data_IF_064591558328
#
_entry.id   IF_064591558328
#
_cell.length_a   1.000
_cell.length_b   1.000
_cell.length_c   1.000
_cell.angle_alpha   90.00
_cell.angle_beta   90.00
_cell.angle_gamma   90.00
#
_symmetry.space_group_name_H-M   'P 1'
#
loop_
_entity.id
_entity.type
_entity.pdbx_description
1 polymer ?
#
# COMPACT_ATOMS: atom_id res chain seq x y z
N UNK A 1 -9.13 -32.14 19.85
CA UNK A 1 -8.77 -32.15 18.34
C UNK A 1 -7.36 -31.35 18.44
N UNK A 2 -5.69 -31.51 18.44
CA UNK A 2 -4.80 -30.41 18.52
C UNK A 2 -5.31 -29.35 17.67
N UNK A 3 -5.41 -28.20 18.41
CA UNK A 3 -4.94 -26.70 17.81
C UNK A 3 -3.09 -27.06 17.30
N UNK A 4 -3.06 -27.51 16.20
CA UNK A 4 -1.68 -27.42 15.44
C UNK A 4 -1.21 -25.60 15.85
N UNK A 5 -0.21 -25.52 16.50
CA UNK A 5 0.55 -24.21 16.31
C UNK A 5 0.72 -23.58 15.30
N UNK A 6 1.51 -22.07 15.54
CA UNK A 6 1.44 -20.99 14.46
C UNK A 6 1.67 -21.66 13.44
N UNK A 7 0.52 -20.95 12.35
CA UNK A 7 0.82 -21.36 10.84
C UNK A 7 2.47 -21.04 10.42
N UNK A 8 2.95 -19.90 10.71
CA UNK A 8 3.87 -19.02 10.44
C UNK A 8 4.54 -18.58 11.54
N UNK A 9 6.41 -18.07 11.43
CA UNK A 9 6.42 -17.52 12.45
C UNK A 9 6.31 -16.34 12.36
N UNK A 10 6.83 -15.29 13.32
CA UNK A 10 6.51 -14.11 13.65
C UNK A 10 7.03 -12.99 12.66
N UNK A 11 8.16 -13.73 12.48
CA UNK A 11 8.76 -12.59 11.12
C UNK A 11 8.22 -12.73 9.67
N UNK A 12 7.66 -13.85 9.20
CA UNK A 12 7.36 -14.28 7.96
C UNK A 12 5.68 -13.29 7.93
N UNK A 13 5.48 -13.38 9.21
CA UNK A 13 4.10 -12.55 9.00
C UNK A 13 4.23 -11.03 9.14
N UNK A 14 5.15 -10.67 9.70
CA UNK A 14 5.93 -9.32 9.49
C UNK A 14 6.37 -9.20 8.40
N UNK A 15 7.04 -9.65 7.13
CA UNK A 15 8.07 -9.66 6.20
C UNK A 15 6.79 -9.73 5.29
N UNK A 16 5.37 -11.01 5.06
CA UNK A 16 4.21 -9.96 4.39
C UNK A 16 3.45 -9.42 4.32
N UNK A 17 3.21 -9.06 5.91
CA UNK A 17 1.87 -7.49 5.64
C UNK A 17 2.51 -6.34 5.71
N UNK A 18 3.42 -6.34 6.57
CA UNK A 18 4.70 -5.36 6.72
C UNK A 18 3.50 -3.88 6.96
N UNK A 19 3.51 -2.91 6.97
CA UNK A 19 3.14 -1.44 6.81
C UNK A 19 1.24 -1.37 6.61
N UNK A 20 0.89 -2.60 5.94
CA UNK A 20 -0.91 -2.83 5.46
C UNK A 20 -1.52 -2.44 6.53
N UNK A 21 -1.48 -2.67 8.40
CA UNK A 21 -2.22 -1.80 9.45
C UNK A 21 -2.58 -0.44 8.94
N UNK A 22 -1.17 0.29 9.21
CA UNK A 22 -1.20 1.42 9.06
C UNK A 22 -1.52 1.72 7.65
N UNK A 23 -1.79 1.33 6.76
CA UNK A 23 -2.48 2.01 5.17
C UNK A 23 -3.95 1.52 5.57
N UNK A 24 -4.11 0.64 6.06
CA UNK A 24 -5.99 0.60 6.61
C UNK A 24 -6.21 1.23 7.07
N UNK A 25 -5.67 1.89 8.48
CA UNK A 25 -6.01 3.12 8.96
C UNK A 25 -6.19 4.72 8.76
N UNK A 26 -5.27 4.93 7.38
CA UNK A 26 -4.93 6.12 6.72
C UNK A 26 -6.00 6.36 5.99
N UNK A 27 -6.26 5.21 5.52
CA UNK A 27 -7.70 4.83 4.41
C UNK A 27 -9.18 5.05 4.81
N UNK A 28 -9.03 4.37 6.36
CA UNK A 28 -10.06 4.36 7.09
C UNK A 28 -10.58 5.79 7.11
N UNK A 29 -9.78 6.22 7.63
CA UNK A 29 -9.93 7.91 7.86
C UNK A 29 -10.11 8.68 6.66
N UNK A 30 -9.55 8.31 5.65
CA UNK A 30 -9.87 9.20 4.11
C UNK A 30 -11.15 8.83 4.08
N UNK A 31 -11.74 7.48 3.92
CA UNK A 31 -13.22 7.40 3.73
C UNK A 31 -14.26 7.52 4.64
N UNK A 32 -13.82 7.64 6.03
CA UNK A 32 -14.95 8.20 6.55
C UNK A 32 -14.80 9.87 6.31
N UNK A 33 -14.08 10.47 6.37
CA UNK A 33 -13.58 12.49 6.09
C UNK A 33 -14.58 12.14 4.74
N UNK A 34 -14.97 11.32 3.88
CA UNK A 34 -15.11 11.20 2.05
C UNK A 34 -17.13 10.93 2.43
N UNK A 35 -16.99 10.34 3.33
CA UNK A 35 -18.49 10.31 3.71
C UNK A 35 -19.43 10.97 4.36
N UNK A 36 -18.57 11.70 4.91
CA UNK A 36 -19.14 13.06 5.74
C UNK A 36 -19.36 14.10 4.98
N UNK A 37 -18.08 14.19 4.30
CA UNK A 37 -18.31 15.30 3.00
C UNK A 37 -19.51 15.11 2.13
N UNK A 38 -19.89 13.90 1.81
CA UNK A 38 -21.27 13.38 0.79
C UNK A 38 -22.28 13.74 1.90
N UNK A 39 -22.31 13.42 2.80
CA UNK A 39 -23.51 13.66 3.59
C UNK A 39 -24.07 14.90 4.06
N UNK A 40 -23.31 15.74 4.31
CA UNK A 40 -23.13 17.02 4.72
C UNK A 40 -22.69 18.27 3.80
N UNK A 41 -22.99 17.66 2.29
CA UNK A 41 -22.21 18.10 1.32
C UNK A 41 -22.36 19.97 1.08
N UNK A 42 -21.54 20.66 0.95
CA UNK A 42 -21.89 22.23 0.62
C UNK A 42 -20.73 22.89 -0.52
N UNK A 43 -21.00 23.74 -1.15
CA UNK A 43 -20.09 24.05 -1.95
C UNK A 43 -18.74 24.60 -1.63
N UNK A 44 -17.95 24.93 0.03
CA UNK A 44 -17.43 25.41 0.46
C UNK A 44 -16.60 24.13 0.78
N UNK A 45 -16.68 23.15 0.80
CA UNK A 45 -16.31 21.90 1.15
C UNK A 45 -15.40 21.59 -0.39
N UNK A 46 -13.84 20.74 0.30
CA UNK A 46 -13.03 20.05 -0.56
C UNK A 46 -12.42 18.68 -0.38
N UNK A 47 -12.88 18.00 -1.72
CA UNK A 47 -12.04 16.95 -1.45
C UNK A 47 -10.83 16.72 -1.98
N UNK A 48 -9.98 18.11 -2.46
CA UNK A 48 -8.60 18.01 -2.48
C UNK A 48 -8.01 18.13 -0.89
N UNK A 49 -8.86 19.47 0.01
CA UNK A 49 -8.46 18.87 1.56
C UNK A 49 -8.20 17.87 2.19
N UNK A 50 -9.09 16.86 2.13
CA UNK A 50 -9.09 15.40 2.88
C UNK A 50 -8.06 14.89 2.25
N UNK A 51 -7.21 15.00 1.36
CA UNK A 51 -6.14 14.06 0.63
C UNK A 51 -4.68 15.17 0.78
N UNK A 52 -4.90 16.18 1.38
CA UNK A 52 -3.66 16.98 1.94
C UNK A 52 -4.00 17.04 3.11
N UNK A 53 -4.88 16.70 4.16
CA UNK A 53 -5.19 16.74 5.49
C UNK A 53 -3.96 15.11 6.04
N UNK A 54 -4.33 14.41 5.22
CA UNK A 54 -3.40 12.87 5.19
C UNK A 54 -2.55 12.58 3.96
N UNK A 55 -1.74 13.53 3.34
CA UNK A 55 -0.42 13.53 2.48
C UNK A 55 0.45 12.95 3.03
N UNK A 56 0.89 13.31 4.42
CA UNK A 56 2.15 13.25 5.20
C UNK A 56 2.14 11.92 5.73
N UNK A 57 0.95 10.82 6.20
CA UNK A 57 0.64 9.93 6.69
C UNK A 57 0.69 9.25 5.15
N UNK A 58 0.22 9.16 3.84
CA UNK A 58 0.81 8.77 3.02
C UNK A 58 2.26 8.63 2.81
N UNK A 59 2.84 9.62 2.76
CA UNK A 59 4.58 9.66 2.58
C UNK A 59 5.15 8.38 3.63
N UNK A 60 4.62 8.26 4.62
CA UNK A 60 5.25 7.95 6.06
C UNK A 60 4.69 6.02 5.83
N UNK A 61 3.76 6.01 5.56
CA UNK A 61 2.84 4.52 5.49
C UNK A 61 3.36 3.73 4.34
N UNK A 62 3.35 3.78 2.45
CA UNK A 62 3.49 3.24 2.07
C UNK A 62 4.64 2.94 1.44
N UNK A 63 6.14 3.76 1.22
CA UNK A 63 7.45 3.38 0.91
C UNK A 63 7.60 2.12 1.84
N UNK A 64 7.70 1.86 3.05
CA UNK A 64 7.63 0.89 3.82
C UNK A 64 7.09 -0.56 3.68
N UNK A 65 5.94 -0.26 2.73
CA UNK A 65 5.14 -1.94 2.04
C UNK A 65 5.78 -1.65 0.46
N UNK A 66 5.80 -1.15 -0.08
CA UNK A 66 6.05 -0.99 -1.62
C UNK A 66 7.43 -1.24 -1.86
N UNK A 67 8.54 -1.22 -0.92
CA UNK A 67 9.43 -1.60 -1.14
C UNK A 67 9.97 -2.56 -0.53
N UNK A 68 9.32 -3.57 0.15
CA UNK A 68 9.55 -4.58 0.70
C UNK A 68 8.20 -5.37 0.25
N UNK A 69 7.15 -5.32 -1.33
CA UNK A 69 6.57 -5.95 -2.00
C UNK A 69 6.86 -7.24 -2.44
N UNK A 70 8.36 -7.27 -2.96
CA UNK A 70 8.77 -8.25 -3.50
C UNK A 70 8.99 -9.25 -2.73
N UNK A 71 9.66 -8.65 -1.81
CA UNK A 71 9.83 -9.96 -0.70
C UNK A 71 8.68 -10.38 0.37
N UNK A 72 7.93 -9.63 0.40
CA UNK A 72 6.69 -10.36 0.55
C UNK A 72 6.24 -11.36 -0.33
N UNK A 73 5.89 -11.55 -1.39
CA UNK A 73 5.77 -12.27 -2.50
C UNK A 73 6.72 -13.48 -2.39
N UNK A 74 7.85 -13.37 -2.60
CA UNK A 74 8.75 -14.25 -2.23
C UNK A 74 8.44 -14.98 -0.97
N UNK A 75 8.20 -14.47 -0.11
CA UNK A 75 8.04 -14.87 1.19
C UNK A 75 6.69 -15.99 1.21
N UNK A 76 5.47 -15.09 0.39
CA UNK A 76 4.36 -15.89 0.57
C UNK A 76 4.46 -17.50 -0.33
N UNK A 77 5.67 -17.25 -1.70
CA UNK A 77 5.63 -18.36 -2.32
C UNK A 77 6.65 -19.24 -1.85
N UNK A 78 7.40 -19.08 -0.73
CA UNK A 78 8.63 -19.96 -0.12
C UNK A 78 7.50 -20.42 1.06
N UNK A 79 7.07 -20.19 1.35
CA UNK A 79 5.96 -20.39 2.32
C UNK A 79 5.32 -21.77 2.25
N UNK A 80 4.16 -20.76 1.19
CA UNK A 80 3.52 -21.94 0.60
C UNK A 80 3.96 -23.15 -0.09
N UNK A 81 5.11 -22.94 -0.85
CA UNK A 81 5.90 -24.30 -0.98
C UNK A 81 6.34 -25.49 -0.04
N UNK A 82 6.98 -24.82 0.67
CA UNK A 82 7.51 -25.42 2.14
C UNK A 82 6.84 -26.15 3.00
N UNK A 83 5.33 -25.72 3.35
CA UNK A 83 4.86 -25.29 4.80
C UNK A 83 3.32 -26.13 4.13
N UNK A 84 2.90 -27.50 4.14
CA UNK A 84 1.73 -27.67 3.73
C UNK A 84 1.09 -27.22 4.56
N UNK A 85 0.69 -26.81 5.80
CA UNK A 85 -0.34 -26.44 6.87
C UNK A 85 -0.53 -24.70 6.16
N UNK A 86 0.37 -24.02 5.84
CA UNK A 86 0.13 -22.59 5.24
C UNK A 86 -0.47 -22.60 4.06
N UNK A 87 0.07 -23.12 2.97
CA UNK A 87 -0.43 -24.26 1.66
C UNK A 87 -2.06 -24.46 2.12
N UNK A 88 -2.54 -25.18 2.48
CA UNK A 88 -3.78 -25.54 3.11
C UNK A 88 -4.69 -24.36 3.40
N UNK A 89 -3.96 -23.32 4.68
CA UNK A 89 -4.72 -22.01 4.81
C UNK A 89 -4.92 -21.39 4.11
N UNK A 90 -3.73 -21.40 2.78
CA UNK A 90 -4.17 -20.23 1.73
C UNK A 90 -5.50 -20.44 0.86
N UNK A 91 -5.34 -21.77 0.48
CA UNK A 91 -6.41 -22.38 -0.71
C UNK A 91 -8.13 -22.56 0.26
N UNK A 92 -8.02 -22.99 1.76
CA UNK A 92 -9.16 -22.37 2.18
C UNK A 92 -9.72 -21.06 2.31
N UNK A 93 -8.80 -20.01 2.47
CA UNK A 93 -9.36 -18.84 2.25
C UNK A 93 -9.39 -18.01 0.74
N UNK A 94 -8.28 -17.78 0.22
CA UNK A 94 -8.83 -17.63 -1.35
C UNK A 94 -10.19 -18.49 -2.48
N UNK A 95 -10.35 -19.21 -1.44
CA UNK A 95 -11.70 -20.26 -1.70
C UNK A 95 -12.62 -19.89 -1.50
N UNK A 96 -12.83 -18.50 -0.47
CA UNK A 96 -13.98 -17.73 -0.23
C UNK A 96 -14.20 -16.36 -0.53
N UNK A 97 -15.53 -16.27 -0.97
CA UNK A 97 -16.43 -15.26 -2.19
C UNK A 97 -15.53 -14.04 -1.84
N UNK A 98 -15.17 -13.82 -0.43
CA UNK A 98 -14.83 -11.82 -0.10
C UNK A 98 -12.95 -11.95 -1.04
N UNK A 99 -12.81 -12.99 -1.45
CA UNK A 99 -11.34 -12.96 -2.48
C UNK A 99 -11.45 -12.74 -3.55
N UNK A 100 -12.87 -12.88 -4.37
CA UNK A 100 -13.05 -12.97 -5.60
C UNK A 100 -12.25 -13.86 -6.50
N UNK A 101 -11.71 -14.67 -6.06
CA UNK A 101 -11.03 -15.61 -6.95
C UNK A 101 -9.58 -15.25 -6.88
N UNK A 102 -9.10 -14.15 -6.12
CA UNK A 102 -7.84 -14.03 -6.53
C UNK A 102 -6.90 -14.22 -5.35
N UNK A 103 -5.42 -14.60 -5.71
CA UNK A 103 -4.30 -14.79 -4.39
C UNK A 103 -4.45 -14.09 -3.58
N UNK A 104 -3.65 -14.35 -2.40
CA UNK A 104 -2.73 -12.92 -1.58
C UNK A 104 -1.96 -12.08 -2.32
N UNK A 105 -1.22 -12.61 -3.18
CA UNK A 105 -0.07 -11.92 -4.06
C UNK A 105 -1.31 -10.99 -4.73
N UNK A 106 -2.04 -10.97 -5.69
CA UNK A 106 -2.52 -10.44 -6.19
C UNK A 106 -3.69 -9.30 -5.42
N UNK A 107 -4.11 -9.67 -4.28
CA UNK A 107 -4.83 -8.82 -3.36
C UNK A 107 -3.53 -7.96 -2.69
N UNK A 108 -2.51 -8.11 -2.61
CA UNK A 108 -1.51 -7.13 -2.33
C UNK A 108 -0.88 -6.21 -2.91
N UNK A 109 -1.12 -6.47 -4.30
CA UNK A 109 -1.07 -5.46 -5.07
C UNK A 109 -1.66 -4.63 -5.47
N UNK A 110 -2.38 -4.54 -4.59
CA UNK A 110 -3.72 -3.91 -4.38
C UNK A 110 -3.46 -2.02 -4.02
N UNK A 111 -2.97 -1.81 -2.59
CA UNK A 111 -1.94 -0.69 -2.49
C UNK A 111 -1.14 -0.48 -3.26
N UNK A 112 -0.66 -0.74 -3.66
CA UNK A 112 0.68 -0.76 -5.05
C UNK A 112 -0.32 0.26 -5.94
N UNK A 113 -1.00 -0.24 -6.36
CA UNK A 113 -2.11 0.42 -7.31
C UNK A 113 -2.89 1.56 -6.73
N UNK A 114 -3.20 1.09 -5.97
CA UNK A 114 -4.35 2.81 -5.10
C UNK A 114 -3.82 4.01 -5.48
N UNK A 115 -2.25 4.66 -5.45
CA UNK A 115 -2.17 5.79 -5.26
C UNK A 115 -2.19 6.66 -6.88
N UNK A 116 -1.71 5.50 -7.67
CA UNK A 116 -1.87 5.90 -9.27
C UNK A 116 -3.62 6.01 -9.32
N UNK A 117 -4.28 5.39 -8.93
CA UNK A 117 -5.55 5.40 -9.31
C UNK A 117 -6.23 6.65 -8.87
N UNK A 118 -5.77 7.04 -7.60
CA UNK A 118 -6.72 8.03 -7.12
C UNK A 118 -6.37 9.42 -7.60
N UNK A 119 -4.93 9.41 -8.00
CA UNK A 119 -4.26 10.71 -8.60
C UNK A 119 -5.01 10.89 -9.82
N UNK A 120 -5.54 9.85 -10.83
CA UNK A 120 -6.17 9.78 -12.03
C UNK A 120 -7.72 10.17 -11.75
N UNK A 121 -8.19 9.75 -10.62
CA UNK A 121 -9.48 9.84 -10.64
C UNK A 121 -9.50 11.89 -9.74
N UNK A 122 -8.56 12.01 -8.88
CA UNK A 122 -8.74 13.54 -8.75
C UNK A 122 -8.39 14.27 -9.87
N UNK A 123 -7.28 13.94 -10.91
CA UNK A 123 -7.03 14.42 -12.18
C UNK A 123 -8.70 15.07 -12.87
N UNK A 124 -9.41 13.92 -13.15
CA UNK A 124 -10.47 13.79 -13.74
C UNK A 124 -11.46 15.05 -13.18
N UNK A 125 -11.70 14.82 -11.78
CA UNK A 125 -12.59 15.49 -11.03
C UNK A 125 -12.10 17.25 -10.94
N UNK A 126 -10.83 17.27 -11.24
CA UNK A 126 -10.10 18.85 -11.40
C UNK A 126 -10.63 19.16 -12.84
N UNK A 127 -10.37 18.19 -13.84
CA UNK A 127 -11.06 19.04 -14.88
C UNK A 127 -12.46 19.07 -15.32
N UNK A 128 -13.52 18.26 -14.30
CA UNK A 128 -14.78 18.80 -14.47
C UNK A 128 -15.41 19.70 -13.23
N UNK A 129 -14.34 20.14 -12.46
CA UNK A 129 -14.50 21.43 -11.68
C UNK A 129 -14.59 22.75 -12.16
N UNK A 130 -15.29 23.60 -11.95
CA UNK A 130 -15.24 25.38 -12.30
C UNK A 130 -14.15 25.49 -11.68
N UNK A 131 -13.36 26.69 -12.82
CA UNK A 131 -12.58 27.69 -12.93
C UNK A 131 -12.36 28.50 -10.93
N UNK A 132 -13.47 28.69 -11.29
CA UNK A 132 -13.94 29.40 -9.69
C UNK A 132 -14.20 28.97 -8.68
N UNK A 133 -14.54 27.78 -8.80
CA UNK A 133 -14.36 26.78 -7.52
C UNK A 133 -13.22 26.45 -6.70
N UNK A 134 -13.12 26.87 -5.62
CA UNK A 134 -12.19 27.09 -4.81
C UNK A 134 -11.52 25.32 -4.78
N UNK A 135 -12.38 24.62 -4.56
CA UNK A 135 -11.79 22.81 -4.91
C UNK A 135 -11.01 22.73 -6.12
N UNK A 136 -10.79 23.39 -6.75
CA UNK A 136 -10.23 23.42 -8.26
C UNK A 136 -8.89 23.47 -8.13
N UNK A 137 -8.22 24.63 -6.94
CA UNK A 137 -7.05 24.10 -6.36
C UNK A 137 -6.33 24.00 -5.28
N UNK A 138 -7.32 23.20 -4.81
CA UNK A 138 -6.43 21.98 -3.48
C UNK A 138 -6.50 21.13 -4.47
N UNK A 139 -7.74 20.43 -5.74
CA UNK A 139 -7.19 19.16 -6.24
C UNK A 139 -6.18 19.05 -7.06
N UNK A 140 -5.54 20.24 -6.98
CA UNK A 140 -4.39 20.62 -7.84
C UNK A 140 -2.94 20.23 -6.82
N UNK A 141 -3.57 20.27 -6.04
CA UNK A 141 -2.45 20.61 -4.70
C UNK A 141 -2.18 19.08 -4.16
N UNK A 142 -3.13 18.20 -4.16
CA UNK A 142 -3.79 17.26 -3.71
C UNK A 142 -2.85 16.23 -4.84
N UNK A 143 -3.20 16.33 -5.77
CA UNK A 143 -2.65 15.42 -7.04
C UNK A 143 -0.95 16.18 -7.42
N UNK A 144 -0.73 17.00 -6.93
CA UNK A 144 0.74 17.26 -6.79
C UNK A 144 1.33 16.74 -5.47
N UNK A 145 0.90 16.43 -4.45
CA UNK A 145 1.16 16.05 -3.41
C UNK A 145 1.49 14.19 -3.35
N UNK A 146 0.20 13.32 -4.03
CA UNK A 146 0.14 11.94 -4.14
C UNK A 146 1.05 11.82 -5.14
N UNK A 147 1.75 12.86 -6.29
CA UNK A 147 2.54 12.56 -6.97
C UNK A 147 4.00 12.53 -6.32
N UNK A 148 4.67 13.19 -5.16
CA UNK A 148 5.48 13.35 -4.48
C UNK A 148 5.50 12.28 -3.79
N UNK A 149 4.25 11.69 -3.17
CA UNK A 149 4.62 10.24 -2.51
C UNK A 149 4.88 9.14 -3.48
N UNK A 150 4.39 9.42 -4.74
CA UNK A 150 4.81 8.10 -5.51
C UNK A 150 6.34 8.33 -6.18
N UNK A 151 6.72 9.51 -6.55
CA UNK A 151 8.04 9.90 -6.61
C UNK A 151 9.13 9.31 -5.40
N UNK A 152 8.59 9.82 -4.18
CA UNK A 152 9.42 9.08 -2.86
C UNK A 152 9.37 7.94 -2.67
N UNK A 153 8.05 6.71 -2.78
CA UNK A 153 8.18 5.62 -3.23
C UNK A 153 9.49 5.04 -4.06
N UNK A 154 9.64 5.54 -5.63
CA UNK A 154 10.06 5.40 -6.45
C UNK A 154 11.83 5.46 -5.82
N UNK A 155 11.92 6.24 -5.44
CA UNK A 155 13.31 6.91 -5.09
C UNK A 155 13.86 5.87 -3.85
N UNK A 156 12.82 6.04 -2.96
CA UNK A 156 13.35 4.77 -2.08
C UNK A 156 13.35 2.97 -2.37
N UNK A 157 12.79 3.03 -3.28
CA UNK A 157 12.72 1.84 -3.49
C UNK A 157 13.69 1.67 -4.24
N UNK A 158 14.56 2.37 -5.27
CA UNK A 158 15.87 2.43 -5.19
C UNK A 158 17.24 1.81 -4.71
N UNK A 159 16.99 3.12 -3.91
CA UNK A 159 18.09 2.96 -2.85
C UNK A 159 17.89 1.76 -1.71
N UNK A 160 16.47 0.99 -1.45
CA UNK A 160 17.02 -0.28 -0.51
C UNK A 160 17.11 -1.50 -1.57
N UNK A 161 16.86 -1.41 -2.80
CA UNK A 161 17.31 -2.31 -3.86
C UNK A 161 18.77 -2.46 -4.02
N UNK A 162 19.32 -0.85 -4.01
CA UNK A 162 20.87 -0.64 -3.88
C UNK A 162 21.87 -1.03 -2.87
N UNK A 163 20.88 -0.69 -1.83
CA UNK A 163 21.95 -1.32 -0.02
C UNK A 163 21.82 -3.00 -0.30
N UNK A 164 20.67 -3.59 -0.63
CA UNK A 164 20.30 -4.74 -0.94
C UNK A 164 21.53 -5.40 -1.76
N UNK A 165 22.20 -5.02 -2.83
CA UNK A 165 22.88 -5.49 -4.26
C UNK A 165 24.25 -5.52 -3.14
N UNK A 166 24.65 -4.26 -2.36
CA UNK A 166 25.76 -3.98 -2.09
C UNK A 166 26.39 -4.87 -0.87
N UNK A 167 24.77 -5.58 -0.39
CA UNK A 167 24.95 -6.20 1.18
C UNK A 167 25.50 -8.01 0.68
N UNK A 168 24.83 -8.30 -0.65
CA UNK A 168 25.06 -9.71 -1.12
C UNK A 168 26.58 -9.55 -1.74
N UNK A 169 27.03 -8.20 -2.28
CA UNK A 169 28.38 -8.79 -2.70
C UNK A 169 29.33 -8.68 -1.46
N UNK A 170 29.18 -7.90 -0.27
CA UNK A 170 29.77 -7.73 0.84
C UNK A 170 29.86 -9.70 0.98
N UNK A 171 28.64 -10.20 1.38
CA UNK A 171 28.68 -11.28 1.50
C UNK A 171 29.01 -12.48 1.03
N UNK A 172 29.18 -12.34 -0.38
CA UNK A 172 29.71 -12.99 -1.62
C UNK A 172 31.79 -12.87 -1.48
N UNK A 173 32.08 -11.62 -1.05
CA UNK A 173 33.53 -11.31 -0.75
C UNK A 173 34.69 -12.12 0.16
N UNK A 174 34.92 -13.48 0.32
CA UNK A 174 35.63 -13.70 1.70
C UNK A 174 36.51 -12.34 1.67
N UNK A 175 37.15 -11.57 2.99
CA UNK A 175 37.52 -10.86 3.29
C UNK A 175 37.57 -9.06 2.77
N UNK A 176 36.49 -9.44 2.64
CA UNK A 176 35.32 -7.44 2.71
C UNK A 176 35.69 -7.06 4.55
N UNK A 177 36.51 -5.89 4.41
CA UNK A 177 36.65 -5.58 5.95
C UNK A 177 35.43 -5.21 6.47
#
# INVERSE_FOLDING_TARGET
GQCGGRILAPEEIKTIFGSIPDIFDVHTKIKDDLEDLIVNWDESKSIGDIFLKYSKDLVKTYPPFVNFFEMSKETIIKCEKQKPRFHAFLKINQAKPECGRQSLVELLIRPVQRLPSVALLLNDLKKHTADENPDKSTLEKAIGSLKEVMMHINEDKRKTEAQKQIFDVVYEVDGCP
#
